data_IF_717542582314
#
_entry.id   IF_717542582314
#
_cell.length_a   1.000
_cell.length_b   1.000
_cell.length_c   1.000
_cell.angle_alpha   90.00
_cell.angle_beta   90.00
_cell.angle_gamma   90.00
#
_symmetry.space_group_name_H-M   'P 1'
#
loop_
_entity.id
_entity.type
_entity.pdbx_description
1 polymer ?
#
# COMPACT_ATOMS: atom_id res chain seq x y z
N UNK A 1 -21.91 19.40 19.17
CA UNK A 1 -21.34 19.83 20.30
C UNK A 1 -20.68 17.96 20.56
N UNK A 2 -19.61 17.63 20.47
CA UNK A 2 -18.96 16.26 20.49
C UNK A 2 -19.02 15.84 21.75
N UNK A 3 -19.65 14.92 21.87
CA UNK A 3 -19.30 13.94 23.44
C UNK A 3 -18.17 14.13 23.98
N UNK A 4 -17.46 14.00 25.05
CA UNK A 4 -16.20 13.97 25.79
C UNK A 4 -16.33 12.24 25.39
N UNK A 5 -14.93 11.98 25.26
CA UNK A 5 -14.04 10.46 25.37
C UNK A 5 -13.84 10.34 26.94
N UNK A 6 -14.00 8.66 27.26
CA UNK A 6 -14.29 7.66 28.71
C UNK A 6 -13.66 9.19 29.53
N UNK A 7 -12.36 9.40 29.71
CA UNK A 7 -11.33 10.08 30.12
C UNK A 7 -11.62 11.25 30.54
N UNK A 8 -12.23 12.01 29.61
CA UNK A 8 -13.30 13.28 29.33
C UNK A 8 -13.96 13.08 30.26
N UNK A 9 -14.85 12.30 30.50
CA UNK A 9 -16.11 12.17 31.13
C UNK A 9 -15.59 11.65 32.90
N UNK A 10 -14.36 10.51 33.36
CA UNK A 10 -14.34 10.77 34.12
C UNK A 10 -13.52 12.04 34.84
N UNK A 11 -12.58 12.94 34.33
CA UNK A 11 -12.12 14.13 34.63
C UNK A 11 -12.88 14.94 34.88
N UNK A 12 -14.70 15.18 34.16
CA UNK A 12 -15.09 16.06 34.62
C UNK A 12 -16.27 15.47 35.72
N UNK A 13 -16.23 14.36 35.80
CA UNK A 13 -16.64 13.94 37.53
C UNK A 13 -15.83 14.03 38.59
N UNK A 14 -14.64 14.14 38.61
CA UNK A 14 -13.72 14.25 39.86
C UNK A 14 -13.77 15.95 40.07
N UNK A 15 -13.80 16.71 38.69
CA UNK A 15 -14.12 18.07 38.27
C UNK A 15 -15.13 18.78 39.80
N UNK A 16 -16.38 17.99 39.14
CA UNK A 16 -17.47 18.23 39.98
C UNK A 16 -17.67 18.37 41.41
N UNK A 17 -16.92 16.41 41.79
CA UNK A 17 -17.18 16.59 43.03
C UNK A 17 -15.92 17.18 44.31
N UNK A 18 -15.20 17.51 43.41
CA UNK A 18 -14.40 18.73 43.99
C UNK A 18 -14.93 19.72 44.23
N UNK A 19 -15.87 20.62 43.05
CA UNK A 19 -16.37 21.71 43.56
C UNK A 19 -17.51 21.62 44.35
N UNK A 20 -18.08 20.58 44.48
CA UNK A 20 -19.00 19.95 45.55
C UNK A 20 -19.04 20.27 46.82
N UNK A 21 -17.28 19.20 46.90
CA UNK A 21 -16.74 19.17 48.43
C UNK A 21 -16.62 20.08 48.83
N UNK A 22 -15.67 21.27 47.65
CA UNK A 22 -15.70 22.89 48.65
C UNK A 22 -16.43 23.50 48.68
N UNK A 23 -17.93 23.26 48.07
CA UNK A 23 -18.94 24.40 48.46
C UNK A 23 -19.71 23.61 49.66
N UNK A 24 -19.51 22.38 50.58
CA UNK A 24 -19.84 22.01 51.47
C UNK A 24 -18.77 22.35 53.06
N UNK A 25 -17.95 22.68 52.27
CA UNK A 25 -16.72 22.98 53.63
C UNK A 25 -17.45 24.09 53.60
N UNK A 26 -17.32 25.39 52.43
CA UNK A 26 -17.23 26.49 52.91
C UNK A 26 -18.94 26.97 53.42
N UNK A 27 -19.70 25.66 53.21
CA UNK A 27 -21.67 26.11 53.84
C UNK A 27 -21.34 25.60 55.34
N UNK A 28 -20.50 24.61 55.17
CA UNK A 28 -20.73 24.15 56.76
C UNK A 28 -19.77 25.10 57.80
N UNK A 29 -18.43 25.74 57.15
CA UNK A 29 -17.76 26.66 58.09
C UNK A 29 -18.56 27.98 58.28
N UNK A 30 -19.18 28.32 57.14
CA UNK A 30 -20.37 29.52 57.53
C UNK A 30 -21.36 29.70 58.73
N UNK A 31 -21.99 28.40 58.69
CA UNK A 31 -22.84 28.17 59.43
C UNK A 31 -22.27 27.74 60.61
N UNK A 32 -21.13 27.50 60.91
CA UNK A 32 -20.37 27.04 62.46
C UNK A 32 -20.11 28.52 62.84
N UNK A 33 -19.36 29.29 62.20
CA UNK A 33 -18.75 30.76 62.29
C UNK A 33 -20.58 31.56 62.60
N UNK A 34 -21.25 31.73 61.90
CA UNK A 34 -22.47 32.37 62.11
C UNK A 34 -22.90 31.83 63.95
N UNK A 35 -22.98 30.39 64.06
CA UNK A 35 -23.55 29.88 65.65
C UNK A 35 -22.45 29.96 66.82
N UNK A 36 -21.25 30.06 66.64
CA UNK A 36 -20.84 30.28 67.74
C UNK A 36 -20.32 31.37 68.56
N UNK A 37 -20.84 32.40 67.55
CA UNK A 37 -20.68 33.96 67.64
C UNK A 37 -18.97 34.84 68.03
N UNK A 38 -18.43 33.98 67.20
CA UNK A 38 -16.90 34.36 67.42
C UNK A 38 -16.61 35.33 67.23
N UNK A 39 -15.84 35.88 67.69
CA UNK A 39 -15.66 37.63 67.36
C UNK A 39 -14.13 37.82 66.45
N UNK A 40 -13.38 36.65 65.97
CA UNK A 40 -12.59 36.43 65.14
C UNK A 40 -12.57 35.43 63.97
N UNK A 41 -12.91 35.91 62.72
CA UNK A 41 -13.15 34.52 61.15
C UNK A 41 -12.03 33.95 60.86
N UNK A 42 -10.95 34.44 61.57
CA UNK A 42 -8.98 33.78 61.23
C UNK A 42 -9.07 32.51 61.32
N UNK A 43 -9.64 31.64 62.74
CA UNK A 43 -9.43 30.22 63.06
C UNK A 43 -10.63 29.53 61.78
N UNK A 44 -11.49 30.17 61.40
CA UNK A 44 -12.40 29.01 60.93
C UNK A 44 -11.82 29.41 59.13
N UNK A 45 -11.68 30.46 58.79
CA UNK A 45 -10.91 30.76 57.15
C UNK A 45 -9.33 29.88 57.49
N UNK A 46 -8.72 29.74 58.03
CA UNK A 46 -7.46 28.69 58.28
C UNK A 46 -7.97 27.52 57.98
N UNK A 47 -9.32 27.10 58.76
CA UNK A 47 -9.11 25.57 59.14
C UNK A 47 -10.15 25.18 57.17
N UNK A 48 -10.94 26.47 56.84
CA UNK A 48 -11.40 26.28 55.28
C UNK A 48 -10.23 25.99 54.44
N UNK A 49 -9.53 26.81 54.34
CA UNK A 49 -8.19 26.11 54.02
C UNK A 49 -7.21 25.14 53.46
N UNK A 50 -7.26 24.72 54.41
CA UNK A 50 -6.95 23.06 55.14
C UNK A 50 -7.62 22.43 54.43
N UNK A 51 -8.48 22.35 54.70
CA UNK A 51 -9.59 21.32 54.15
C UNK A 51 -9.63 21.34 53.02
N UNK A 52 -10.18 21.94 52.17
CA UNK A 52 -10.33 22.47 50.87
C UNK A 52 -9.03 21.85 50.00
N UNK A 53 -7.76 22.42 50.57
CA UNK A 53 -6.57 22.02 50.09
C UNK A 53 -6.31 20.12 50.62
N UNK A 54 -7.01 20.01 51.31
CA UNK A 54 -6.56 18.40 51.56
C UNK A 54 -7.48 17.54 50.46
N UNK A 55 -8.72 17.90 50.49
CA UNK A 55 -9.65 17.33 49.59
C UNK A 55 -9.51 17.08 48.54
N UNK A 56 -9.19 18.44 47.92
CA UNK A 56 -8.33 18.47 46.67
C UNK A 56 -7.68 17.61 46.05
N UNK A 57 -6.37 18.01 47.05
CA UNK A 57 -5.32 16.69 46.94
C UNK A 57 -6.00 15.81 47.18
N UNK A 58 -6.59 15.18 47.70
CA UNK A 58 -7.31 13.76 48.26
C UNK A 58 -8.34 13.45 46.64
N UNK A 59 -8.58 14.24 45.94
CA UNK A 59 -9.83 13.99 44.46
C UNK A 59 -8.59 13.70 43.61
N UNK A 60 -7.77 14.80 43.64
CA UNK A 60 -6.91 14.52 42.51
C UNK A 60 -6.06 13.67 42.05
N UNK A 61 -5.69 13.21 43.63
CA UNK A 61 -4.79 11.45 43.93
C UNK A 61 -5.62 10.13 43.21
N UNK A 62 -6.83 10.07 43.81
CA UNK A 62 -7.71 9.10 43.31
C UNK A 62 -8.01 9.42 41.80
N UNK A 63 -8.04 10.50 41.64
CA UNK A 63 -8.42 10.50 40.12
C UNK A 63 -7.86 10.02 39.11
N UNK A 64 -5.81 10.68 39.79
CA UNK A 64 -4.50 10.03 38.99
C UNK A 64 -4.39 8.27 38.96
N UNK A 65 -4.50 7.58 40.55
CA UNK A 65 -4.81 6.34 40.39
C UNK A 65 -5.98 5.67 39.57
N UNK A 66 -7.11 6.17 39.06
CA UNK A 66 -8.01 6.10 38.80
C UNK A 66 -7.34 5.84 37.07
N UNK A 67 -6.99 7.06 36.66
CA UNK A 67 -6.84 7.16 35.05
C UNK A 67 -5.24 6.39 34.66
N UNK A 68 -4.41 6.32 35.50
CA UNK A 68 -3.54 5.00 35.24
C UNK A 68 -3.85 3.60 35.31
N UNK A 69 -4.77 3.70 36.13
CA UNK A 69 -4.77 2.08 36.46
C UNK A 69 -6.21 1.61 36.10
N UNK A 70 -7.28 2.20 35.66
CA UNK A 70 -7.92 2.05 34.68
C UNK A 70 -8.57 2.39 33.71
N UNK A 71 -8.63 3.73 33.68
CA UNK A 71 -9.13 4.47 32.31
C UNK A 71 -7.95 4.36 31.10
N UNK A 72 -6.97 4.09 31.32
CA UNK A 72 -5.67 3.94 30.14
C UNK A 72 -5.69 2.41 29.45
N UNK A 73 -5.80 1.37 30.91
CA UNK A 73 -5.98 0.24 30.42
C UNK A 73 -7.19 -0.35 29.72
N UNK A 74 -7.95 0.29 29.75
CA UNK A 74 -9.33 -0.15 28.98
C UNK A 74 -9.53 0.35 27.65
N UNK A 75 -9.02 1.50 27.21
CA UNK A 75 -8.63 1.87 26.06
C UNK A 75 -7.71 1.53 25.22
N UNK A 76 -6.24 1.14 25.72
CA UNK A 76 -5.39 -0.02 25.38
C UNK A 76 -6.10 -1.25 24.92
N UNK A 77 -6.82 -1.68 25.47
CA UNK A 77 -7.28 -2.92 25.64
C UNK A 77 -8.13 -2.74 24.17
N UNK A 78 -9.66 -2.10 24.22
CA UNK A 78 -10.21 -1.68 22.97
C UNK A 78 -9.99 -1.49 21.90
N UNK A 79 -8.45 -0.70 21.71
CA UNK A 79 -8.15 -0.47 20.48
C UNK A 79 -7.20 -1.83 20.28
N UNK A 80 -6.53 -2.03 20.97
CA UNK A 80 -6.37 -3.83 20.58
C UNK A 80 -6.57 -5.12 20.18
N UNK A 81 -8.10 -4.87 20.64
CA UNK A 81 -9.26 -6.19 20.65
C UNK A 81 -9.60 -5.65 19.02
N UNK A 82 -10.22 -4.24 18.45
CA UNK A 82 -10.68 -3.68 16.84
C UNK A 82 -8.88 -4.00 16.22
N UNK A 83 -8.00 -4.40 16.66
CA UNK A 83 -7.04 -4.32 15.40
C UNK A 83 -6.53 -5.67 15.66
N UNK A 84 -6.74 -6.65 16.68
CA UNK A 84 -7.33 -8.38 16.25
C UNK A 84 -8.29 -8.85 15.07
N UNK A 85 -9.37 -8.02 15.57
CA UNK A 85 -10.57 -8.20 14.60
C UNK A 85 -10.59 -7.70 13.11
N UNK A 86 -10.09 -6.63 13.23
CA UNK A 86 -9.70 -6.98 11.57
C UNK A 86 -8.34 -7.38 10.76
N UNK A 87 -7.29 -7.14 11.85
CA UNK A 87 -5.81 -7.21 11.08
C UNK A 87 -5.71 -8.30 11.43
N UNK A 88 -5.92 -9.04 12.41
CA UNK A 88 -5.22 -11.27 12.34
C UNK A 88 -3.93 -10.56 12.70
N UNK A 89 -3.68 -9.78 13.57
CA UNK A 89 -2.19 -9.87 14.27
C UNK A 89 -2.73 -10.53 15.87
N UNK A 90 -1.78 -11.68 15.86
CA UNK A 90 -1.65 -12.69 17.49
C UNK A 90 -0.80 -11.94 18.21
N UNK A 91 -0.46 -10.84 18.57
CA UNK A 91 0.51 -9.89 19.26
C UNK A 91 -0.52 -10.48 21.43
N UNK A 92 -0.21 -11.19 21.78
CA UNK A 92 -0.23 -11.41 23.15
C UNK A 92 -0.78 -10.05 23.99
N UNK A 93 -2.00 -10.41 24.64
CA UNK A 93 -2.21 -9.13 25.58
C UNK A 93 -1.21 -9.62 26.56
N UNK A 94 -0.63 -8.06 27.00
CA UNK A 94 0.30 -7.84 28.18
C UNK A 94 -0.66 -7.65 29.54
N UNK A 95 -0.19 -8.79 30.14
CA UNK A 95 -0.97 -9.33 31.65
C UNK A 95 -0.62 -8.17 33.01
N UNK A 96 0.56 -7.75 32.21
CA UNK A 96 0.77 -7.09 33.33
C UNK A 96 -0.10 -5.50 33.79
N UNK A 97 -0.01 -4.73 32.06
CA UNK A 97 -0.68 -3.62 32.01
C UNK A 97 -2.31 -3.23 32.52
N UNK A 98 -2.67 -4.48 32.35
CA UNK A 98 -4.35 -4.37 32.68
C UNK A 98 -4.89 -5.15 34.61
N UNK A 99 -3.86 -5.38 35.27
CA UNK A 99 -4.14 -5.99 36.52
C UNK A 99 -5.17 -5.75 37.65
N UNK A 100 -6.39 -4.63 36.96
CA UNK A 100 -6.81 -4.11 37.71
C UNK A 100 -8.28 -4.64 36.81
N UNK A 101 -8.08 -4.87 35.98
CA UNK A 101 -9.27 -5.37 35.25
C UNK A 101 -10.15 -6.75 35.34
N UNK A 102 -9.50 -7.12 36.59
CA UNK A 102 -9.74 -8.71 36.49
C UNK A 102 -10.49 -9.88 35.95
N UNK A 103 -11.67 -9.93 35.63
CA UNK A 103 -12.39 -10.94 34.32
C UNK A 103 -12.81 -10.38 32.85
N UNK A 104 -12.35 -8.97 32.61
CA UNK A 104 -12.62 -8.37 31.74
C UNK A 104 -11.59 -8.50 30.56
N UNK A 105 -10.33 -8.93 31.13
CA UNK A 105 -9.07 -9.56 30.43
C UNK A 105 -9.20 -10.55 29.66
N UNK A 106 -9.35 -11.66 30.76
CA UNK A 106 -9.96 -13.29 30.47
C UNK A 106 -10.31 -13.52 29.76
N UNK A 107 -12.09 -12.55 30.10
CA UNK A 107 -13.25 -12.92 28.78
C UNK A 107 -12.58 -12.08 27.86
N UNK A 108 -12.12 -11.07 28.05
CA UNK A 108 -11.38 -10.76 26.02
C UNK A 108 -10.48 -11.45 25.24
N UNK A 109 -9.80 -11.93 26.06
CA UNK A 109 -8.77 -13.06 25.88
C UNK A 109 -9.09 -14.56 24.73
N UNK A 110 -9.90 -15.34 25.87
CA UNK A 110 -10.89 -16.24 25.37
C UNK A 110 -11.83 -16.03 23.85
N UNK A 111 -12.05 -14.39 24.09
CA UNK A 111 -12.88 -14.41 22.88
C UNK A 111 -12.05 -14.06 21.45
N UNK A 112 -10.89 -13.59 21.90
CA UNK A 112 -9.95 -13.10 20.61
C UNK A 112 -9.19 -14.44 20.02
N UNK A 113 -9.48 -15.64 21.14
CA UNK A 113 -8.91 -17.03 21.13
C UNK A 113 -9.85 -17.41 20.01
N UNK A 114 -11.07 -17.43 20.29
CA UNK A 114 -11.85 -18.30 19.51
C UNK A 114 -12.22 -17.60 18.24
N UNK A 115 -11.84 -16.08 17.64
CA UNK A 115 -11.85 -15.83 16.77
C UNK A 115 -11.01 -16.19 16.08
N UNK A 116 -9.56 -15.92 16.45
CA UNK A 116 -8.40 -16.11 16.14
C UNK A 116 -8.27 -17.62 15.12
N UNK A 117 -9.05 -18.91 16.24
CA UNK A 117 -9.20 -20.41 15.65
C UNK A 117 -10.02 -20.16 14.76
N UNK A 118 -11.13 -19.60 14.60
CA UNK A 118 -12.33 -19.49 13.14
C UNK A 118 -11.90 -18.73 12.09
N UNK A 119 -10.81 -17.67 12.16
CA UNK A 119 -10.33 -17.34 11.02
C UNK A 119 -8.86 -17.65 10.76
N UNK A 120 -8.37 -18.30 11.41
CA UNK A 120 -7.36 -19.60 10.85
C UNK A 120 -8.35 -20.77 10.39
N UNK A 121 -8.89 -21.57 10.64
CA UNK A 121 -10.02 -22.62 10.07
C UNK A 121 -10.34 -21.97 8.53
N UNK A 122 -10.72 -20.84 8.87
CA UNK A 122 -11.37 -20.44 7.42
C UNK A 122 -10.25 -19.38 6.07
N UNK A 123 -8.91 -19.27 6.60
CA UNK A 123 -7.66 -18.89 6.10
C UNK A 123 -7.09 -20.38 5.75
N UNK A 124 -7.03 -21.39 6.11
CA UNK A 124 -6.42 -22.66 5.59
C UNK A 124 -7.35 -23.10 4.46
N UNK A 125 -9.45 -23.57 4.64
CA UNK A 125 -9.70 -23.79 3.85
C UNK A 125 -9.68 -22.84 2.85
N UNK A 126 -9.65 -21.35 2.56
CA UNK A 126 -9.46 -20.97 1.68
C UNK A 126 -8.01 -21.23 0.75
N UNK A 127 -7.12 -21.38 1.71
CA UNK A 127 -5.35 -22.11 0.91
C UNK A 127 -5.39 -22.80 0.10
N UNK A 128 -5.99 -23.86 1.16
CA UNK A 128 -6.63 -25.11 0.15
C UNK A 128 -7.18 -25.34 -0.93
N UNK A 129 -8.50 -24.45 -1.06
CA UNK A 129 -9.03 -24.14 -2.35
C UNK A 129 -8.43 -23.02 -3.23
N UNK A 130 -7.32 -22.52 -2.61
CA UNK A 130 -7.04 -21.18 -3.78
C UNK A 130 -5.71 -22.17 -4.17
N UNK A 131 -4.65 -22.79 -3.71
CA UNK A 131 -4.08 -23.75 -4.23
C UNK A 131 -4.72 -25.36 -5.07
N UNK A 132 -5.98 -25.67 -4.87
CA UNK A 132 -6.64 -26.53 -5.73
C UNK A 132 -6.72 -25.72 -7.40
N UNK A 133 -7.39 -24.66 -7.15
CA UNK A 133 -7.76 -23.88 -7.93
C UNK A 133 -6.32 -23.22 -8.76
N UNK A 134 -5.26 -22.95 -8.05
CA UNK A 134 -4.00 -22.50 -8.61
C UNK A 134 -3.22 -23.44 -9.45
N UNK A 135 -3.30 -24.95 -8.77
CA UNK A 135 -2.83 -26.44 -9.23
C UNK A 135 -3.47 -26.65 -10.36
N UNK A 136 -4.42 -26.41 -10.50
CA UNK A 136 -5.85 -26.51 -12.15
C UNK A 136 -5.47 -26.20 -13.05
N UNK A 137 -5.20 -24.33 -12.68
CA UNK A 137 -5.15 -23.28 -13.66
C UNK A 137 -3.61 -23.67 -13.93
N UNK A 138 -2.64 -24.23 -13.61
CA UNK A 138 -1.05 -24.28 -13.70
C UNK A 138 -1.34 -25.49 -14.74
N UNK A 139 -2.10 -26.65 -14.31
CA UNK A 139 -2.37 -27.73 -15.46
C UNK A 139 -3.00 -27.40 -16.78
N UNK A 140 -4.04 -26.46 -16.45
CA UNK A 140 -4.48 -25.64 -17.90
C UNK A 140 -3.75 -24.83 -18.70
N UNK A 141 -2.64 -24.15 -17.94
CA UNK A 141 -2.08 -22.89 -18.49
C UNK A 141 -0.88 -24.54 -18.85
N UNK A 142 -0.42 -25.78 -18.60
CA UNK A 142 0.97 -26.37 -19.22
C UNK A 142 0.14 -27.19 -20.47
N UNK A 143 -1.36 -27.27 -20.86
CA UNK A 143 -1.87 -27.94 -21.77
C UNK A 143 -1.97 -26.51 -22.48
N UNK A 144 -2.41 -25.41 -22.66
CA UNK A 144 -2.48 -24.69 -23.82
C UNK A 144 -0.54 -24.00 -23.98
N UNK A 145 0.35 -24.59 -22.90
CA UNK A 145 1.90 -24.40 -23.05
C UNK A 145 2.09 -25.42 -24.52
N UNK A 146 1.64 -26.26 -24.88
CA UNK A 146 1.98 -27.55 -25.72
C UNK A 146 1.92 -26.82 -27.57
N UNK A 147 0.83 -25.64 -27.62
CA UNK A 147 1.09 -24.91 -28.97
C UNK A 147 2.13 -24.15 -29.31
N UNK A 148 2.71 -24.11 -30.18
CA UNK A 148 4.36 -22.85 -30.75
C UNK A 148 3.70 -21.63 -31.69
N UNK A 149 2.62 -21.44 -30.86
CA UNK A 149 2.30 -20.16 -31.06
C UNK A 149 1.86 -19.20 -29.71
N UNK A 150 2.36 -17.83 -30.41
CA UNK A 150 2.55 -16.29 -29.46
C UNK A 150 0.94 -16.40 -28.95
N UNK A 151 0.48 -16.41 -28.01
CA UNK A 151 -0.81 -16.57 -27.61
C UNK A 151 -1.05 -14.56 -26.57
N UNK A 152 -1.83 -13.70 -27.22
CA UNK A 152 -2.20 -12.23 -26.95
C UNK A 152 -3.83 -12.71 -26.63
N UNK A 153 -4.36 -12.08 -25.93
CA UNK A 153 -5.96 -11.50 -26.33
C UNK A 153 -5.72 -10.25 -25.48
N UNK A 154 -6.74 -9.77 -26.46
CA UNK A 154 -7.11 -8.14 -26.58
C UNK A 154 -8.63 -8.16 -26.22
N UNK A 155 -8.33 -6.90 -24.93
CA UNK A 155 -10.04 -6.12 -24.70
C UNK A 155 -10.52 -5.15 -25.78
N UNK A 156 -11.52 -4.33 -25.08
CA UNK A 156 -12.11 -3.28 -25.98
C UNK A 156 -10.74 -1.93 -25.97
N UNK A 157 -10.90 -1.53 -27.08
CA UNK A 157 -9.70 -0.74 -27.58
C UNK A 157 -8.35 -1.15 -28.11
N UNK A 158 -8.38 -2.34 -28.03
CA UNK A 158 -6.67 -2.81 -28.41
C UNK A 158 -5.77 -3.27 -27.26
N UNK A 159 -6.70 -3.39 -26.36
CA UNK A 159 -5.95 -3.63 -25.04
C UNK A 159 -5.45 -4.48 -24.65
N UNK A 160 -3.82 -4.99 -24.04
CA UNK A 160 -3.79 -6.70 -23.72
C UNK A 160 -4.39 -6.67 -22.34
N UNK A 161 -4.87 -7.74 -22.67
CA UNK A 161 -5.84 -8.55 -21.42
C UNK A 161 -5.13 -10.01 -20.47
N UNK A 162 -4.19 -10.68 -21.68
CA UNK A 162 -3.66 -11.96 -21.70
C UNK A 162 -2.08 -12.08 -22.69
N UNK A 163 -1.28 -12.00 -21.93
CA UNK A 163 -0.17 -12.45 -22.70
C UNK A 163 0.43 -14.15 -22.36
N UNK A 164 0.79 -14.48 -23.17
CA UNK A 164 1.92 -15.91 -22.94
C UNK A 164 3.49 -15.27 -22.44
N UNK A 165 3.97 -16.34 -22.47
CA UNK A 165 5.88 -15.74 -22.13
C UNK A 165 6.33 -15.98 -24.01
N UNK A 166 5.86 -17.00 -25.49
CA UNK A 166 5.68 -16.91 -26.07
C UNK A 166 5.70 -14.94 -27.05
N UNK A 167 4.71 -14.26 -26.45
CA UNK A 167 4.05 -13.27 -26.70
C UNK A 167 4.80 -12.19 -25.98
N UNK A 168 5.19 -12.60 -24.85
CA UNK A 168 6.04 -11.23 -23.94
C UNK A 168 7.50 -12.01 -24.89
N UNK A 169 7.92 -12.81 -25.44
CA UNK A 169 9.50 -13.06 -26.29
C UNK A 169 9.60 -11.99 -27.51
N UNK A 170 8.47 -11.97 -28.29
CA UNK A 170 8.02 -11.31 -29.40
C UNK A 170 7.80 -10.27 -29.68
N UNK A 171 6.91 -9.75 -28.56
CA UNK A 171 6.63 -7.95 -28.26
C UNK A 171 7.70 -7.17 -27.69
N UNK A 172 8.69 -7.97 -26.53
CA UNK A 172 9.33 -7.62 -25.91
C UNK A 172 10.90 -6.82 -26.39
N UNK A 173 11.06 -7.47 -27.76
CA UNK A 173 11.57 -6.92 -28.51
C UNK A 173 11.18 -5.33 -28.91
N UNK A 174 10.27 -5.13 -28.69
CA UNK A 174 9.63 -3.76 -29.55
C UNK A 174 9.95 -2.54 -27.99
N UNK A 175 9.62 -3.40 -26.79
CA UNK A 175 9.62 -2.56 -25.57
C UNK A 175 8.86 -2.94 -24.42
N UNK A 176 9.17 -2.74 -23.43
CA UNK A 176 8.46 -3.91 -22.08
C UNK A 176 6.90 -4.32 -22.65
N UNK A 177 6.87 -5.45 -22.19
CA UNK A 177 5.16 -5.78 -22.26
C UNK A 177 4.32 -6.29 -21.15
N UNK A 178 3.31 -5.48 -21.24
CA UNK A 178 2.15 -4.97 -20.14
C UNK A 178 1.37 -5.60 -20.19
N UNK A 179 0.18 -5.70 -19.47
CA UNK A 179 -1.37 -5.68 -19.14
C UNK A 179 -1.77 -4.07 -19.20
N UNK A 180 -3.06 -4.19 -20.09
CA UNK A 180 -3.64 -2.45 -20.29
C UNK A 180 -2.53 -1.78 -21.03
N UNK A 181 -1.39 -2.57 -21.51
CA UNK A 181 -0.95 -1.79 -23.01
C UNK A 181 -1.68 -1.69 -24.42
N UNK A 182 -1.72 -0.58 -25.03
CA UNK A 182 -1.73 -0.84 -26.65
C UNK A 182 -1.21 -1.93 -27.39
N UNK A 183 -2.15 -2.93 -27.70
CA UNK A 183 -1.34 -3.65 -28.95
C UNK A 183 -0.58 -2.84 -29.96
N UNK A 184 -0.80 -1.53 -30.42
CA UNK A 184 -0.33 -1.19 -31.46
C UNK A 184 1.02 0.30 -30.31
N UNK A 185 1.21 -0.45 -29.73
CA UNK A 185 2.58 -0.30 -29.20
C UNK A 185 3.86 -0.66 -29.59
N UNK A 186 3.58 -1.99 -29.93
CA UNK A 186 4.71 -3.30 -30.33
C UNK A 186 4.02 -3.78 -31.77
N UNK A 187 2.73 -3.65 -32.48
CA UNK A 187 2.22 -3.80 -33.81
C UNK A 187 1.64 -2.38 -34.59
N UNK A 188 2.06 -2.87 -35.65
CA UNK A 188 1.04 -1.64 -36.77
C UNK A 188 -0.54 -1.93 -36.69
N UNK A 189 -1.14 -1.12 -36.74
CA UNK A 189 -2.36 -0.92 -36.69
C UNK A 189 -3.34 -1.47 -37.75
N UNK A 190 -2.49 -1.00 -38.85
CA UNK A 190 -3.46 -1.47 -40.43
C UNK A 190 -3.43 -2.93 -40.79
N UNK A 191 -2.65 -3.53 -40.53
CA UNK A 191 -3.38 -5.23 -40.43
C UNK A 191 -4.08 -5.78 -39.79
N UNK A 192 -3.69 -5.78 -38.37
CA UNK A 192 -5.15 -5.99 -37.60
C UNK A 192 -6.49 -5.41 -37.67
N UNK A 193 -6.63 -3.66 -38.06
CA UNK A 193 -7.56 -3.50 -37.82
C UNK A 193 -8.20 -3.97 -39.99
N UNK A 194 -7.49 -4.38 -40.72
CA UNK A 194 -8.23 -5.08 -41.53
C UNK A 194 -8.79 -5.78 -41.57
N UNK A 195 -7.85 -7.17 -40.54
CA UNK A 195 -8.02 -8.71 -40.34
C UNK A 195 -9.48 -8.40 -39.77
N UNK A 196 -9.68 -7.90 -38.47
CA UNK A 196 -10.73 -7.50 -37.88
C UNK A 196 -12.29 -7.08 -38.40
N UNK A 197 -12.08 -6.19 -39.78
CA UNK A 197 -12.83 -5.49 -40.26
C UNK A 197 -13.65 -6.92 -41.49
N UNK A 198 -12.43 -7.38 -41.88
CA UNK A 198 -12.65 -8.50 -42.74
C UNK A 198 -13.66 -9.76 -41.78
N UNK A 199 -13.21 -9.96 -40.60
CA UNK A 199 -14.14 -10.97 -39.70
C UNK A 199 -15.22 -10.44 -39.92
N UNK A 200 -15.61 -9.45 -39.39
CA UNK A 200 -17.28 -8.52 -38.90
C UNK A 200 -18.12 -8.79 -40.34
N UNK A 201 -17.00 -8.62 -41.59
CA UNK A 201 -17.77 -8.30 -43.06
C UNK A 201 -17.88 -9.94 -43.32
N UNK A 202 -17.28 -10.78 -43.34
CA UNK A 202 -17.86 -12.30 -43.73
C UNK A 202 -18.38 -12.79 -42.63
N UNK A 203 -18.51 -12.30 -41.50
CA UNK A 203 -19.35 -13.19 -39.80
C UNK A 203 -18.51 -14.54 -39.98
N UNK A 204 -17.04 -14.21 -40.25
CA UNK A 204 -16.36 -15.09 -39.67
C UNK A 204 -15.57 -15.31 -38.74
N UNK A 205 -15.32 -15.90 -37.93
CA UNK A 205 -14.81 -16.28 -36.44
C UNK A 205 -13.16 -16.23 -36.21
N UNK A 206 -12.56 -16.66 -37.13
CA UNK A 206 -11.33 -16.62 -37.32
C UNK A 206 -11.06 -15.94 -39.00
N UNK A 207 -9.45 -16.04 -39.21
CA UNK A 207 -8.50 -14.95 -40.15
C UNK A 207 -7.51 -15.41 -39.95
N UNK A 208 -6.57 -15.67 -41.24
CA UNK A 208 -4.95 -15.36 -41.30
C UNK A 208 -4.92 -13.68 -40.78
N UNK A 209 -3.30 -13.66 -40.72
CA UNK A 209 -2.87 -12.51 -40.08
C UNK A 209 -1.50 -12.50 -40.67
N UNK A 210 -1.34 -11.79 -40.96
CA UNK A 210 0.57 -11.17 -40.89
C UNK A 210 0.51 -9.51 -40.45
N UNK A 211 0.90 -9.49 -39.50
CA UNK A 211 1.06 -8.63 -38.69
C UNK A 211 2.87 -7.87 -39.24
N UNK A 212 3.00 -6.66 -38.72
CA UNK A 212 4.03 -6.09 -38.90
C UNK A 212 4.80 -5.01 -37.51
N UNK A 213 5.93 -5.80 -36.78
CA UNK A 213 5.48 -4.98 -36.05
C UNK A 213 6.31 -3.24 -35.78
N UNK A 214 6.27 -2.49 -34.76
CA UNK A 214 6.66 -1.41 -35.05
C UNK A 214 8.27 -0.90 -35.78
N UNK A 215 8.97 -2.14 -35.20
CA UNK A 215 10.42 -1.88 -35.77
C UNK A 215 10.43 -2.76 -37.67
N UNK A 216 9.31 -3.20 -37.85
CA UNK A 216 8.96 -3.19 -39.58
C UNK A 216 9.25 -4.95 -39.30
N UNK A 217 9.21 -5.50 -38.45
CA UNK A 217 9.54 -7.16 -38.77
C UNK A 217 8.42 -7.75 -39.17
N UNK A 218 7.76 -8.24 -39.88
CA UNK A 218 7.05 -9.85 -40.24
C UNK A 218 6.51 -10.88 -39.40
N UNK A 219 5.64 -10.68 -39.03
CA UNK A 219 4.90 -12.04 -38.08
C UNK A 219 3.52 -12.46 -38.69
N UNK A 220 3.76 -13.78 -39.13
CA UNK A 220 2.47 -14.46 -39.57
C UNK A 220 1.56 -14.95 -38.30
N UNK A 221 0.11 -15.32 -38.71
CA UNK A 221 -0.62 -15.89 -37.76
C UNK A 221 -1.96 -16.24 -38.21
N UNK A 222 -2.40 -16.11 -36.87
CA UNK A 222 -4.60 -15.86 -36.81
C UNK A 222 -5.03 -14.98 -35.57
N UNK A 223 -6.01 -14.64 -35.90
CA UNK A 223 -6.74 -13.52 -35.33
C UNK A 223 -8.17 -14.25 -35.14
N UNK A 224 -8.81 -14.24 -34.01
CA UNK A 224 -10.24 -14.92 -33.42
C UNK A 224 -10.95 -13.93 -33.07
N UNK A 225 -11.90 -13.57 -33.11
CA UNK A 225 -12.76 -13.37 -32.22
C UNK A 225 -13.54 -13.69 -30.96
N UNK A 226 -13.34 -13.63 -29.73
CA UNK A 226 -13.72 -13.70 -29.05
C UNK A 226 -15.43 -13.78 -29.07
N UNK A 227 -15.89 -14.90 -28.67
CA UNK A 227 -17.69 -14.71 -28.96
C UNK A 227 -18.69 -13.63 -28.33
N UNK A 228 -19.29 -14.09 -27.30
CA UNK A 228 -20.17 -13.05 -26.86
C UNK A 228 -19.59 -11.82 -25.90
N UNK A 229 -17.83 -12.09 -26.02
CA UNK A 229 -16.95 -11.16 -25.28
C UNK A 229 -16.45 -9.76 -26.24
N UNK A 230 -16.28 -8.81 -25.32
CA UNK A 230 -15.66 -8.19 -26.46
C UNK A 230 -14.20 -8.11 -26.22
N UNK A 231 -14.14 -8.51 -27.32
CA UNK A 231 -12.31 -8.23 -27.86
C UNK A 231 -12.02 -9.93 -28.82
N UNK A 232 -10.81 -9.89 -28.80
CA UNK A 232 -9.93 -10.84 -30.10
C UNK A 232 -8.49 -11.40 -29.36
N UNK A 233 -8.41 -12.43 -30.09
CA UNK A 233 -7.65 -13.66 -29.69
C UNK A 233 -6.21 -13.18 -30.78
N UNK A 234 -5.20 -13.31 -30.54
CA UNK A 234 -3.91 -13.14 -31.41
C UNK A 234 -3.10 -14.37 -31.34
N UNK A 235 -2.61 -14.92 -32.43
CA UNK A 235 -1.86 -16.02 -31.80
C UNK A 235 -0.97 -16.13 -33.36
N UNK A 236 0.37 -15.93 -33.19
CA UNK A 236 1.77 -15.14 -33.77
C UNK A 236 2.25 -16.28 -33.30
N UNK A 237 2.63 -16.70 -34.98
CA UNK A 237 3.63 -18.10 -34.92
C UNK A 237 5.50 -17.14 -34.18
N UNK A 238 6.03 -18.48 -33.55
CA UNK A 238 7.17 -17.76 -33.11
C UNK A 238 8.35 -17.55 -33.86
N UNK A 239 9.52 -17.10 -33.60
CA UNK A 239 10.47 -17.63 -34.02
C UNK A 239 11.56 -18.74 -33.40
N UNK A 240 11.60 -19.22 -32.55
CA UNK A 240 12.29 -19.80 -31.28
C UNK A 240 11.64 -20.84 -30.66
N UNK A 241 11.58 -22.34 -31.52
CA UNK A 241 10.76 -23.39 -29.87
C UNK A 241 11.01 -23.46 -28.67
N UNK A 242 12.19 -23.33 -28.09
CA UNK A 242 12.54 -23.50 -27.18
C UNK A 242 12.52 -22.49 -25.68
N UNK A 243 12.21 -21.38 -26.15
CA UNK A 243 11.79 -20.35 -24.76
C UNK A 243 10.32 -20.53 -23.51
N UNK A 244 11.72 -20.34 -22.55
CA UNK A 244 10.48 -20.64 -21.18
C UNK A 244 9.08 -20.04 -20.88
N UNK A 245 7.94 -20.08 -20.44
CA UNK A 245 6.89 -20.10 -21.15
C UNK A 245 5.67 -19.85 -19.51
N UNK A 246 6.31 -18.89 -18.84
CA UNK A 246 5.05 -18.12 -18.18
C UNK A 246 3.64 -17.83 -18.39
N UNK A 247 2.61 -17.67 -17.66
CA UNK A 247 1.60 -17.08 -18.36
C UNK A 247 1.36 -16.21 -17.55
N UNK A 248 0.76 -14.95 -18.10
CA UNK A 248 0.58 -13.69 -17.44
C UNK A 248 -0.67 -13.05 -18.19
N UNK A 249 -1.55 -13.32 -16.61
CA UNK A 249 -3.35 -12.60 -17.25
C UNK A 249 -3.75 -11.84 -16.00
N UNK A 250 -5.08 -10.77 -16.50
CA UNK A 250 -5.89 -10.49 -15.56
C UNK A 250 -7.13 -10.52 -16.57
N UNK A 251 -8.01 -11.26 -16.44
CA UNK A 251 -9.64 -11.43 -16.62
C UNK A 251 -10.52 -10.71 -16.36
N UNK A 252 -10.16 -9.46 -15.91
CA UNK A 252 -10.80 -8.53 -14.82
C UNK A 252 -10.69 -6.92 -16.03
N UNK A 253 -9.63 -7.38 -17.20
CA UNK A 253 -9.37 -6.36 -18.13
C UNK A 253 -10.55 -6.14 -18.88
N UNK A 254 -10.92 -7.58 -19.23
CA UNK A 254 -11.75 -8.27 -20.54
C UNK A 254 -13.32 -7.02 -20.08
N UNK A 255 -13.44 -6.80 -18.60
CA UNK A 255 -14.72 -5.76 -18.46
C UNK A 255 -14.34 -4.73 -18.54
N UNK A 256 -13.46 -3.92 -19.31
CA UNK A 256 -12.87 -2.75 -19.22
C UNK A 256 -12.57 -1.92 -17.95
N UNK A 257 -12.12 -2.46 -16.98
CA UNK A 257 -12.16 -1.74 -15.66
C UNK A 257 -11.25 -1.14 -15.37
N UNK A 258 -10.32 -1.35 -16.72
CA UNK A 258 -8.61 -0.20 -16.32
C UNK A 258 -8.50 0.69 -16.88
N UNK A 259 -9.82 1.57 -17.03
CA UNK A 259 -9.02 3.29 -17.38
C UNK A 259 -8.27 4.20 -16.64
N UNK A 260 -7.72 5.49 -17.39
CA UNK A 260 -7.37 6.20 -17.12
C UNK A 260 -7.30 6.29 -15.67
N UNK A 261 -6.27 6.70 -14.92
CA UNK A 261 -6.38 7.07 -12.91
C UNK A 261 -7.74 8.44 -13.11
N UNK A 262 -8.85 8.09 -13.37
CA UNK A 262 -9.06 9.54 -12.95
C UNK A 262 -9.87 9.60 -11.39
N UNK A 263 -9.79 10.11 -10.87
CA UNK A 263 -10.47 10.31 -9.37
C UNK A 263 -11.08 9.61 -8.33
N UNK A 264 -12.62 9.34 -9.68
CA UNK A 264 -13.48 8.24 -9.01
C UNK A 264 -13.52 6.57 -9.32
N UNK A 265 -11.97 6.59 -9.90
CA UNK A 265 -11.83 5.20 -10.30
C UNK A 265 -11.38 4.01 -9.17
N UNK A 266 -12.38 3.09 -8.91
CA UNK A 266 -12.37 2.51 -7.58
C UNK A 266 -10.60 2.06 -7.27
N UNK A 267 -10.36 1.63 -5.87
CA UNK A 267 -8.83 1.31 -5.80
C UNK A 267 -8.45 0.07 -6.70
N UNK A 268 -9.64 -1.22 -6.46
CA UNK A 268 -9.35 -2.40 -7.01
C UNK A 268 -8.93 -1.96 -8.69
N UNK A 269 -9.91 -1.60 -9.32
CA UNK A 269 -9.68 -1.26 -10.95
C UNK A 269 -8.59 -0.52 -11.30
N UNK A 270 -7.67 0.13 -10.36
CA UNK A 270 -6.34 0.96 -10.43
C UNK A 270 -5.07 -0.35 -10.94
N UNK A 271 -4.59 0.65 -12.00
CA UNK A 271 -3.30 -0.34 -12.19
C UNK A 271 -2.05 0.49 -11.19
N UNK A 272 -1.01 0.19 -10.45
CA UNK A 272 -0.24 0.82 -9.81
C UNK A 272 1.53 0.22 -10.33
N UNK A 273 2.11 0.81 -10.78
CA UNK A 273 3.10 0.73 -10.87
C UNK A 273 4.53 1.27 -9.35
N UNK A 274 5.27 0.13 -8.60
CA UNK A 274 5.82 0.65 -7.51
C UNK A 274 6.67 0.26 -8.26
N UNK A 275 7.66 1.31 -7.42
CA UNK A 275 9.13 1.53 -8.12
C UNK A 275 9.91 2.20 -6.96
N UNK A 276 11.11 1.52 -7.07
CA UNK A 276 12.63 2.55 -6.09
C UNK A 276 13.82 2.13 -7.34
N UNK A 277 14.90 3.61 -6.50
CA UNK A 277 15.83 4.30 -7.27
C UNK A 277 17.20 3.80 -5.90
N UNK A 278 17.68 2.92 -6.68
CA UNK A 278 19.23 3.22 -5.99
C UNK A 278 20.05 4.19 -6.59
N UNK A 279 20.94 5.04 -5.54
CA UNK A 279 21.59 6.52 -6.15
C UNK A 279 23.10 6.12 -5.57
N UNK A 280 23.30 7.50 -6.30
CA UNK A 280 25.04 7.85 -6.03
C UNK A 280 25.26 8.59 -4.08
N UNK A 281 23.93 8.86 -3.83
CA UNK A 281 23.71 8.88 -2.45
C UNK A 281 22.27 10.02 -2.13
N UNK A 282 22.57 10.77 -1.44
CA UNK A 282 20.79 10.84 -1.16
C UNK A 282 20.68 12.22 -1.15
N UNK A 283 21.42 13.39 -2.23
CA UNK A 283 21.32 14.70 -2.49
C UNK A 283 20.34 14.45 -3.57
N UNK A 284 19.32 14.79 -4.27
CA UNK A 284 18.82 14.48 -5.38
C UNK A 284 19.41 15.59 -6.56
N UNK A 285 19.67 17.07 -5.74
CA UNK A 285 20.55 17.87 -6.59
C UNK A 285 22.16 17.55 -7.06
N UNK A 286 22.97 16.67 -6.56
CA UNK A 286 24.26 16.23 -6.64
C UNK A 286 24.03 14.80 -7.03
N UNK A 287 23.48 14.02 -6.39
CA UNK A 287 23.65 12.45 -6.87
C UNK A 287 22.77 11.83 -8.18
N UNK A 288 22.96 10.81 -8.16
CA UNK A 288 22.36 10.12 -9.64
C UNK A 288 22.12 9.07 -9.43
N UNK A 289 21.26 8.51 -10.27
CA UNK A 289 20.27 7.09 -10.24
C UNK A 289 21.70 6.19 -10.54
N UNK A 290 21.40 4.77 -10.07
CA UNK A 290 22.50 3.56 -10.37
C UNK A 290 21.55 2.60 -10.76
N UNK A 291 20.31 2.20 -10.38
CA UNK A 291 19.43 1.45 -10.63
C UNK A 291 18.01 1.51 -10.60
N UNK A 292 17.31 0.98 -11.22
CA UNK A 292 15.67 1.43 -11.01
C UNK A 292 15.12 0.01 -11.44
N UNK A 293 14.18 -0.09 -10.31
CA UNK A 293 13.36 -1.32 -9.97
C UNK A 293 11.73 -1.15 -10.03
N UNK A 294 10.76 -1.62 -10.53
CA UNK A 294 9.63 -1.82 -10.74
C UNK A 294 9.19 -2.78 -10.86
N UNK A 295 7.67 -2.98 -10.21
CA UNK A 295 6.71 -4.08 -10.47
C UNK A 295 5.25 -3.58 -10.45
N UNK A 296 4.47 -4.32 -11.35
CA UNK A 296 3.20 -3.86 -11.34
C UNK A 296 2.60 -4.52 -10.48
N UNK A 297 0.73 -3.95 -9.75
CA UNK A 297 0.43 -4.47 -9.32
C UNK A 297 -1.27 -4.20 -9.67
N UNK A 298 -2.09 -4.97 -9.76
CA UNK A 298 -3.34 -4.75 -10.63
C UNK A 298 -4.27 -5.49 -9.94
N UNK A 299 -5.67 -4.76 -9.66
CA UNK A 299 -6.50 -5.57 -8.89
C UNK A 299 -6.10 -5.98 -7.58
N UNK A 300 -5.19 -5.52 -6.89
CA UNK A 300 -4.62 -5.44 -5.32
C UNK A 300 -3.70 -7.12 -4.91
N UNK A 301 -3.05 -7.34 -6.36
CA UNK A 301 -2.31 -8.16 -6.62
C UNK A 301 -1.42 -7.75 -7.42
N UNK A 302 0.20 -8.37 -6.81
CA UNK A 302 1.93 -8.13 -7.72
C UNK A 302 1.20 -8.83 -9.00
N UNK A 303 1.75 -8.19 -10.65
CA UNK A 303 1.37 -9.13 -11.10
C UNK A 303 2.64 -10.04 -11.61
N UNK A 304 2.56 -11.05 -11.54
CA UNK A 304 3.38 -11.98 -11.93
C UNK A 304 4.52 -11.89 -13.69
N UNK A 305 5.85 -11.27 -13.24
CA UNK A 305 7.12 -11.60 -14.80
C UNK A 305 6.55 -9.65 -15.04
N UNK A 306 5.78 -9.03 -14.41
CA UNK A 306 5.73 -7.95 -14.79
C UNK A 306 6.82 -7.01 -14.08
N UNK A 307 7.72 -7.24 -14.06
CA UNK A 307 8.75 -6.22 -13.47
C UNK A 307 9.57 -5.73 -14.37
N UNK A 308 10.28 -4.39 -14.24
CA UNK A 308 11.41 -3.64 -15.01
C UNK A 308 12.41 -3.84 -14.21
N UNK A 309 13.52 -3.77 -14.37
CA UNK A 309 14.96 -3.66 -13.58
C UNK A 309 15.89 -3.11 -14.65
N UNK A 310 16.65 -2.43 -14.17
CA UNK A 310 17.90 -1.94 -15.20
C UNK A 310 19.39 -1.20 -14.32
N UNK A 311 19.95 -1.40 -14.27
CA UNK A 311 21.49 -0.81 -14.06
C UNK A 311 21.36 0.77 -14.80
N UNK A 312 21.96 1.57 -13.52
CA UNK A 312 22.38 2.94 -14.69
C UNK A 312 23.29 3.16 -14.38
N UNK A 313 24.38 3.70 -15.56
CA UNK A 313 25.59 4.26 -15.39
C UNK A 313 25.80 5.74 -14.93
N UNK A 314 25.89 5.75 -13.67
CA UNK A 314 25.49 7.51 -13.28
C UNK A 314 27.00 8.63 -13.91
N UNK A 315 27.67 7.92 -15.09
CA UNK A 315 28.36 8.79 -16.05
C UNK A 315 29.53 9.47 -15.07
N UNK A 316 29.58 8.25 -13.19
CA UNK A 316 31.01 8.76 -12.68
C UNK A 316 31.26 7.94 -11.50
N UNK A 317 32.05 7.75 -10.69
CA UNK A 317 32.31 7.24 -9.69
C UNK A 317 31.19 6.67 -8.62
N UNK A 318 30.95 5.45 -8.06
CA UNK A 318 29.82 4.92 -7.27
C UNK A 318 30.35 5.32 -5.83
N UNK A 319 29.89 6.25 -4.87
CA UNK A 319 30.99 6.74 -4.10
C UNK A 319 30.79 5.48 -2.90
N UNK A 320 32.06 4.54 -2.37
CA UNK A 320 31.70 3.36 -1.89
C UNK A 320 31.06 3.41 -0.57
N UNK A 321 29.97 4.53 0.22
CA UNK A 321 29.33 4.92 0.82
C UNK A 321 28.07 3.88 0.61
N UNK A 322 27.76 4.39 -0.78
CA UNK A 322 26.35 3.77 -1.23
C UNK A 322 26.82 2.37 -1.75
N UNK A 323 27.57 1.99 -2.26
CA UNK A 323 28.01 0.69 -2.76
C UNK A 323 28.02 -0.56 -1.59
N UNK A 324 28.42 0.55 -0.60
CA UNK A 324 28.02 -0.78 0.79
C UNK A 324 26.42 -1.21 1.41
N UNK A 325 25.31 -0.10 0.92
CA UNK A 325 24.45 -0.24 1.09
C UNK A 325 23.46 -1.07 -0.04
N UNK A 326 23.61 -0.66 -1.44
CA UNK A 326 23.21 -1.51 -2.39
C UNK A 326 23.82 -2.61 -2.92
N UNK A 327 25.07 -2.57 -2.72
CA UNK A 327 25.97 -3.61 -3.47
C UNK A 327 26.38 -3.49 -4.90
N UNK A 328 25.92 -2.67 -5.69
CA UNK A 328 26.21 -2.10 -6.84
C UNK A 328 27.48 -1.25 -7.13
N UNK A 329 28.59 -1.94 -7.99
CA UNK A 329 29.70 -1.15 -8.31
C UNK A 329 29.91 -0.53 -9.20
N UNK A 330 31.18 0.47 -9.43
CA UNK A 330 31.22 1.49 -10.89
C UNK A 330 31.50 0.39 -11.73
N UNK A 331 32.49 -0.65 -11.57
CA UNK A 331 32.33 -1.33 -12.94
C UNK A 331 31.14 -2.45 -13.10
N UNK A 332 30.12 -2.88 -12.11
CA UNK A 332 28.74 -3.18 -12.37
C UNK A 332 27.60 -3.01 -13.69
N UNK A 333 28.17 -1.24 -13.51
CA UNK A 333 27.24 0.09 -14.20
C UNK A 333 27.43 0.19 -15.41
N UNK A 334 28.86 -0.72 -16.07
CA UNK A 334 29.53 -0.45 -17.34
C UNK A 334 28.83 -0.60 -18.24
N UNK A 335 28.56 0.21 -18.82
CA UNK A 335 28.01 -0.62 -20.54
C UNK A 335 26.07 -0.36 -20.11
N UNK A 336 26.13 0.49 -18.72
CA UNK A 336 24.77 0.39 -18.32
C UNK A 336 24.23 1.38 -19.49
N UNK A 337 22.79 1.51 -19.49
CA UNK A 337 22.12 2.94 -20.03
C UNK A 337 22.22 4.19 -18.95
N UNK A 338 22.46 5.81 -19.53
CA UNK A 338 22.63 6.73 -18.95
C UNK A 338 21.22 7.07 -17.87
N UNK A 339 21.01 7.46 -17.38
CA UNK A 339 20.25 8.24 -16.34
C UNK A 339 18.78 8.85 -17.40
N UNK A 340 19.15 9.37 -18.12
CA UNK A 340 17.75 10.17 -19.02
C UNK A 340 17.29 8.62 -20.21
N UNK A 341 18.15 7.44 -20.26
CA UNK A 341 17.39 6.66 -20.98
C UNK A 341 17.06 5.41 -20.37
N UNK A 342 17.53 5.12 -18.92
CA UNK A 342 16.83 4.56 -17.52
C UNK A 342 15.38 5.41 -17.27
N UNK A 343 15.25 6.02 -16.96
CA UNK A 343 14.40 6.81 -16.88
C UNK A 343 13.53 6.80 -18.05
N UNK A 344 13.62 7.04 -19.00
CA UNK A 344 12.85 6.95 -20.10
C UNK A 344 12.09 5.60 -20.12
N UNK A 345 12.87 4.76 -20.22
CA UNK A 345 12.33 2.87 -20.41
C UNK A 345 11.45 2.91 -19.13
N UNK A 346 11.72 3.68 -18.28
CA UNK A 346 10.94 3.42 -16.74
C UNK A 346 9.46 4.22 -17.07
N UNK A 347 9.52 5.40 -17.65
CA UNK A 347 8.29 5.91 -17.75
C UNK A 347 7.41 5.31 -18.47
N UNK A 348 8.04 4.41 -20.07
CA UNK A 348 7.26 3.88 -20.71
C UNK A 348 6.73 2.53 -19.80
N UNK A 349 7.57 1.95 -18.75
CA UNK A 349 6.65 0.90 -18.33
C UNK A 349 5.95 1.16 -17.35
N UNK A 350 5.48 2.54 -16.64
CA UNK A 350 4.64 3.19 -15.74
C UNK A 350 3.72 3.64 -16.61
N UNK A 351 3.70 3.23 -18.11
CA UNK A 351 2.39 4.26 -18.36
C UNK A 351 1.10 3.28 -18.43
N UNK A 352 0.28 4.50 -18.24
CA UNK A 352 -1.53 3.84 -18.09
C UNK A 352 -1.48 3.41 -16.50
N UNK A 353 -0.47 3.90 -15.65
CA UNK A 353 -0.65 2.92 -14.08
C UNK A 353 -0.57 4.78 -13.41
N UNK A 354 -0.61 4.15 -11.76
CA UNK A 354 -1.06 5.55 -10.75
C UNK A 354 1.15 4.50 -10.45
N UNK A 355 2.33 6.12 -10.33
CA UNK A 355 3.14 5.76 -10.02
C UNK A 355 3.46 5.62 -8.10
N UNK A 356 3.94 4.66 -7.71
CA UNK A 356 3.89 4.56 -6.03
C UNK A 356 5.34 4.39 -5.91
N UNK A 357 6.29 5.05 -4.44
CA UNK A 357 7.16 4.65 -4.07
C UNK A 357 7.41 4.83 -2.90
N UNK A 358 8.23 4.43 -1.91
CA UNK A 358 8.30 4.79 -0.64
C UNK A 358 9.16 5.94 -0.33
N UNK A 359 8.65 7.07 0.28
CA UNK A 359 8.92 8.06 0.05
C UNK A 359 8.99 8.81 -1.28
N UNK A 360 8.18 8.31 -2.01
CA UNK A 360 8.33 8.95 -3.11
C UNK A 360 8.80 10.68 -3.50
N UNK A 361 8.92 11.37 -3.22
CA UNK A 361 9.88 13.08 -3.35
C UNK A 361 11.14 12.47 -3.64
N UNK A 362 12.00 11.44 -2.71
CA UNK A 362 13.02 11.42 -2.73
C UNK A 362 13.03 10.63 -4.72
N UNK A 363 12.54 9.78 -5.23
CA UNK A 363 12.99 8.94 -6.16
C UNK A 363 12.24 9.97 -7.44
N UNK A 364 11.05 10.57 -7.35
CA UNK A 364 10.38 11.69 -8.09
C UNK A 364 11.58 12.57 -8.24
N UNK A 365 12.00 12.97 -7.81
CA UNK A 365 13.31 13.99 -7.64
C UNK A 365 14.57 13.47 -8.58
N UNK A 366 15.16 12.52 -8.27
CA UNK A 366 15.60 11.29 -9.27
C UNK A 366 15.37 11.16 -10.17
N UNK A 367 13.95 11.12 -10.66
CA UNK A 367 13.70 10.95 -12.14
C UNK A 367 13.00 12.18 -12.83
N UNK A 368 13.18 13.04 -12.07
CA UNK A 368 12.50 14.37 -12.92
C UNK A 368 14.57 15.21 -12.96
N UNK A 369 15.24 14.71 -11.88
CA UNK A 369 17.21 15.25 -13.09
C UNK A 369 17.37 13.99 -13.90
N UNK A 370 16.99 12.93 -14.12
CA UNK A 370 17.29 12.08 -15.39
C UNK A 370 16.67 12.57 -16.55
N UNK A 371 14.87 13.65 -16.18
CA UNK A 371 14.51 14.20 -17.79
C UNK A 371 13.29 13.70 -17.56
N UNK A 372 13.06 12.57 -17.34
CA UNK A 372 11.82 10.96 -18.02
C UNK A 372 10.60 11.13 -16.17
N UNK A 373 10.45 12.16 -15.26
CA UNK A 373 9.81 11.89 -14.28
C UNK A 373 7.93 11.36 -14.90
N UNK A 374 7.46 10.60 -13.98
CA UNK A 374 6.01 10.28 -14.19
C UNK A 374 5.42 11.57 -13.96
N UNK A 375 4.39 11.81 -14.68
CA UNK A 375 3.16 12.72 -14.19
C UNK A 375 2.28 12.53 -13.07
N UNK A 376 2.01 13.63 -11.79
CA UNK A 376 0.92 13.25 -10.98
C UNK A 376 -0.46 12.59 -11.54
N UNK A 377 -1.18 11.84 -10.69
CA UNK A 377 -0.62 12.01 -8.98
C UNK A 377 0.24 10.63 -9.08
N UNK A 378 0.99 10.73 -7.86
CA UNK A 378 1.94 9.76 -7.30
C UNK A 378 1.59 9.67 -5.69
N UNK A 379 1.43 8.09 -5.66
CA UNK A 379 0.84 7.42 -4.06
C UNK A 379 2.59 7.46 -3.48
N UNK A 380 2.19 7.54 -2.13
CA UNK A 380 3.44 7.77 -1.27
C UNK A 380 2.74 6.71 -0.21
N UNK A 381 4.07 5.60 -0.38
CA UNK A 381 3.49 4.73 1.10
C UNK A 381 3.72 4.97 2.39
N UNK A 382 4.75 5.62 2.37
CA UNK A 382 4.81 6.27 4.34
C UNK A 382 3.03 7.63 4.35
N UNK A 383 2.90 8.04 3.71
CA UNK A 383 2.13 8.68 3.57
C UNK A 383 0.26 7.75 3.59
N UNK A 384 0.40 7.09 3.11
CA UNK A 384 -0.44 5.67 2.91
C UNK A 384 -0.65 5.13 4.52
N UNK A 385 0.87 4.93 5.29
CA UNK A 385 1.19 4.51 6.23
C UNK A 385 0.53 5.37 7.39
N UNK A 386 0.66 6.17 7.21
CA UNK A 386 0.46 8.06 8.30
C UNK A 386 -0.88 7.54 8.23
N UNK A 387 -1.72 7.59 7.09
CA UNK A 387 -2.97 7.28 7.41
C UNK A 387 -3.85 5.88 8.08
N UNK A 388 -2.89 5.59 7.97
CA UNK A 388 -3.13 3.89 8.14
C UNK A 388 -3.45 3.49 10.06
N UNK A 389 -1.69 3.70 10.07
CA UNK A 389 -1.25 3.42 11.59
C UNK A 389 -0.95 4.91 12.49
N UNK A 390 -1.51 6.20 11.90
CA UNK A 390 -0.99 7.86 12.35
C UNK A 390 0.40 8.27 12.35
N UNK A 391 0.57 9.49 12.05
CA UNK A 391 1.68 9.51 11.87
C UNK A 391 3.17 9.91 13.05
N UNK A 392 2.78 9.37 14.33
CA UNK A 392 3.89 9.58 15.14
C UNK A 392 4.25 8.41 14.91
N UNK A 393 4.04 7.32 14.76
CA UNK A 393 4.73 5.58 14.32
C UNK A 393 5.94 5.88 13.20
N UNK A 394 6.84 4.80 13.60
CA UNK A 394 7.80 4.40 12.75
C UNK A 394 7.12 4.34 11.16
N UNK A 395 7.71 4.70 10.19
CA UNK A 395 7.10 4.63 8.65
C UNK A 395 8.26 4.42 7.50
N UNK A 396 9.51 3.85 8.35
CA UNK A 396 10.22 3.28 7.32
C UNK A 396 9.94 1.98 6.87
N UNK A 397 10.82 1.59 5.53
CA UNK A 397 10.15 0.15 4.86
C UNK A 397 10.36 -0.85 6.09
N UNK A 398 11.47 -0.95 6.41
CA UNK A 398 11.65 -2.20 7.97
C UNK A 398 10.30 -2.10 8.56
N UNK A 399 10.40 -1.11 9.23
CA UNK A 399 8.93 -0.85 9.85
C UNK A 399 7.90 -1.81 9.39
N UNK A 400 7.29 -1.09 8.36
CA UNK A 400 6.44 -1.84 7.68
C UNK A 400 6.07 -3.02 7.16
N UNK A 401 7.30 -3.72 6.15
CA UNK A 401 7.40 -4.86 6.47
C UNK A 401 7.29 -5.68 7.53
N UNK A 402 7.68 -5.53 8.89
CA UNK A 402 8.04 -6.16 10.32
C UNK A 402 6.23 -6.07 10.20
N UNK A 403 5.38 -5.05 10.92
CA UNK A 403 4.22 -4.67 11.29
C UNK A 403 3.44 -4.96 10.32
N UNK A 404 3.31 -5.75 8.77
CA UNK A 404 2.46 -5.90 8.00
C UNK A 404 2.52 -7.67 7.83
N UNK A 405 3.56 -8.31 8.41
CA UNK A 405 4.08 -9.65 8.15
C UNK A 405 4.49 -9.91 6.51
N UNK A 406 5.58 -8.96 5.89
CA UNK A 406 5.76 -9.11 4.80
C UNK A 406 7.15 -9.37 5.31
N UNK A 407 7.11 -10.86 4.11
CA UNK A 407 8.86 -11.45 4.58
C UNK A 407 9.71 -10.95 3.22
N UNK A 408 10.60 -10.64 3.42
CA UNK A 408 11.96 -10.21 2.55
C UNK A 408 12.99 -11.19 2.50
N UNK A 409 13.48 -11.68 1.72
CA UNK A 409 14.74 -12.47 1.43
C UNK A 409 15.83 -11.55 2.09
N UNK A 410 17.24 -11.34 2.84
CA UNK A 410 17.84 -10.88 3.08
C UNK A 410 18.87 -10.22 1.92
N UNK A 411 19.05 -11.32 0.73
CA UNK A 411 19.80 -10.70 -0.45
C UNK A 411 19.08 -10.44 -1.15
N UNK A 412 17.85 -9.66 -1.12
CA UNK A 412 16.90 -9.05 -2.37
C UNK A 412 16.69 -7.74 -1.48
N UNK A 413 17.28 -7.19 -0.24
CA UNK A 413 17.56 -5.97 0.50
C UNK A 413 18.27 -5.13 -0.43
N UNK A 414 17.94 -4.15 -0.71
CA UNK A 414 19.10 -2.90 -1.10
C UNK A 414 19.14 -3.08 -2.53
N UNK A 415 18.14 -3.62 -3.13
CA UNK A 415 17.86 -3.55 -4.12
C UNK A 415 16.95 -2.94 -4.92
N UNK A 416 16.83 -1.99 -6.11
CA UNK A 416 15.75 -1.39 -6.40
C UNK A 416 14.69 -2.41 -6.75
N UNK A 417 15.04 -3.77 -6.94
CA UNK A 417 13.53 -4.25 -7.20
C UNK A 417 12.97 -4.87 -6.26
N UNK A 418 14.14 -5.72 -5.29
CA UNK A 418 13.92 -6.27 -3.99
C UNK A 418 13.01 -4.75 -2.95
N UNK A 419 13.12 -3.94 -3.05
CA UNK A 419 12.43 -2.67 -2.46
C UNK A 419 11.36 -2.30 -3.34
N UNK A 420 11.40 -2.45 -4.10
CA UNK A 420 9.84 -2.16 -5.22
C UNK A 420 9.08 -3.60 -4.70
N UNK A 421 9.25 -4.61 -4.81
CA UNK A 421 8.99 -5.52 -4.66
C UNK A 421 8.11 -5.42 -3.25
N UNK A 422 9.11 -5.26 -2.04
CA UNK A 422 8.92 -5.28 -0.77
C UNK A 422 7.40 -3.92 -0.91
N UNK A 423 7.46 -2.69 -1.17
CA UNK A 423 6.95 -1.75 -1.49
C UNK A 423 5.38 -1.85 -1.84
N UNK A 424 5.50 -2.89 -3.04
CA UNK A 424 4.21 -3.46 -3.52
C UNK A 424 3.32 -4.45 -2.52
N UNK A 425 4.27 -5.48 -1.63
CA UNK A 425 3.43 -6.07 -0.89
C UNK A 425 3.00 -5.15 0.02
N UNK A 426 3.66 -4.02 0.63
CA UNK A 426 2.74 -3.04 1.78
C UNK A 426 1.59 -2.46 0.90
N UNK A 427 1.88 -2.01 -0.02
CA UNK A 427 0.45 -1.18 -0.62
C UNK A 427 -0.26 -2.12 -0.91
N UNK A 428 -0.67 -3.49 -1.43
CA UNK A 428 -1.26 -4.00 -1.04
C UNK A 428 -2.09 -4.08 -0.24
N UNK A 429 -1.37 -4.42 1.27
CA UNK A 429 -1.87 -4.77 2.25
C UNK A 429 -2.65 -3.04 2.88
N UNK A 430 -1.83 -2.41 2.31
CA UNK A 430 -2.53 -0.59 3.10
C UNK A 430 -3.64 -0.65 2.29
N UNK A 431 -3.81 -0.38 0.86
CA UNK A 431 -5.22 -0.50 0.63
C UNK A 431 -6.36 -0.83 0.99
N UNK A 432 -6.25 -2.69 1.20
CA UNK A 432 -7.17 -3.68 1.87
C UNK A 432 -7.62 -2.67 3.03
N UNK A 433 -6.75 -1.70 3.70
CA UNK A 433 -7.14 -1.44 4.81
C UNK A 433 -7.45 0.07 4.61
N UNK A 434 -7.42 0.80 4.15
CA UNK A 434 -7.78 1.83 3.64
C UNK A 434 -9.16 1.78 3.18
N UNK A 435 -9.61 0.70 1.98
CA UNK A 435 -10.84 0.21 1.86
C UNK A 435 -11.99 0.04 2.92
N UNK A 436 -11.39 -0.68 4.09
CA UNK A 436 -12.03 -1.28 4.68
C UNK A 436 -12.52 0.01 5.88
N UNK A 437 -11.39 1.09 5.61
CA UNK A 437 -11.93 2.48 6.49
C UNK A 437 -12.82 3.51 5.50
N UNK A 438 -13.15 3.20 4.35
CA UNK A 438 -14.32 4.29 3.46
C UNK A 438 -13.75 4.70 2.36
N UNK A 439 -12.31 4.69 2.06
CA UNK A 439 -11.19 5.39 1.10
C UNK A 439 -11.42 4.02 0.00
N UNK A 440 -12.36 4.23 -0.88
CA UNK A 440 -12.39 3.46 -1.94
C UNK A 440 -12.07 3.87 -3.29
N UNK A 441 -11.64 4.95 -3.53
CA UNK A 441 -11.35 5.54 -4.47
C UNK A 441 -10.08 6.28 -4.77
N UNK A 442 -9.35 6.30 -5.72
CA UNK A 442 -8.28 7.22 -5.91
C UNK A 442 -8.19 8.70 -5.66
N UNK A 443 -9.28 9.56 -5.15
CA UNK A 443 -9.57 10.56 -5.10
C UNK A 443 -9.99 10.74 -3.52
N UNK A 444 -10.25 10.03 -2.95
CA UNK A 444 -10.63 9.53 -1.50
C UNK A 444 -9.26 9.51 -0.81
N UNK A 445 -8.42 8.52 -1.35
CA UNK A 445 -6.95 7.87 -1.35
C UNK A 445 -6.26 9.31 -0.68
N UNK A 446 -5.94 10.40 -2.02
CA UNK A 446 -5.24 11.22 -2.26
C UNK A 446 -5.78 12.68 -1.27
N UNK A 447 -7.32 12.20 -0.61
CA UNK A 447 -7.21 13.24 -0.07
C UNK A 447 -7.25 12.92 1.41
N UNK A 448 -7.17 11.68 1.74
CA UNK A 448 -7.08 11.30 3.46
C UNK A 448 -5.24 11.60 3.91
N UNK A 449 -4.29 11.10 2.10
CA UNK A 449 -3.05 11.68 2.18
C UNK A 449 -2.53 12.90 2.18
N UNK A 450 -3.30 13.61 1.88
CA UNK A 450 -2.70 15.33 1.64
C UNK A 450 -3.24 15.88 3.22
N UNK A 451 -4.23 14.96 3.54
CA UNK A 451 -5.03 16.00 5.32
C UNK A 451 -3.38 14.88 6.56
N UNK A 452 -3.16 13.81 5.85
CA UNK A 452 -1.92 13.49 6.51
C UNK A 452 -0.65 14.18 6.73
N UNK A 453 0.20 14.32 5.45
CA UNK A 453 0.78 15.58 5.16
C UNK A 453 0.75 16.57 6.07
N UNK A 454 -0.04 17.27 6.29
CA UNK A 454 -0.14 18.50 6.78
C UNK A 454 0.40 18.54 8.70
N UNK A 455 -0.06 16.94 8.59
CA UNK A 455 0.01 16.58 10.13
C UNK A 455 1.41 16.11 10.06
N UNK A 456 1.86 15.58 9.61
CA UNK A 456 2.79 15.46 9.82
C UNK A 456 4.13 16.40 9.52
N UNK A 457 3.92 17.32 8.94
CA UNK A 457 4.76 18.73 8.37
C UNK A 457 4.64 19.51 9.45
N UNK A 458 3.53 19.43 10.52
CA UNK A 458 2.99 20.38 11.68
C UNK A 458 3.85 19.31 12.54
N UNK A 459 3.82 18.25 12.94
CA UNK A 459 5.09 17.58 13.97
C UNK A 459 6.52 17.74 13.89
N UNK A 460 6.85 17.25 12.35
CA UNK A 460 8.39 17.48 12.35
C UNK A 460 9.30 19.17 12.13
N UNK A 461 7.77 20.01 11.81
CA UNK A 461 8.09 21.38 12.19
C UNK A 461 8.51 22.03 13.72
N UNK A 462 8.08 21.55 14.45
CA UNK A 462 8.58 21.65 15.56
C UNK A 462 9.43 21.30 16.56
N UNK A 463 10.20 20.19 15.86
CA UNK A 463 11.64 19.57 16.11
C UNK A 463 12.68 20.15 15.35
N UNK A 464 12.70 21.17 14.90
CA UNK A 464 13.83 22.17 14.10
C UNK A 464 14.37 23.57 14.62
#
# INVERSE_FOLDING_TARGET
>A
MRRPGLRGRIALFFALAGLGGLAAITVGLTLGYRQSGAAQASPFVTAGVVAAFGLLGVIAGIWLLFDENVAKPVIALAARLRAHAHGGTQTPLDLASARWLDDLVPAAAAVTHRLGRSTLDAAEALAERTAELAAEKDRLAAVLTGMPVAVSIMGPGHKLVLYDGQSADLLGQEGPVRLNASIFEYLRPGPIEAALDELHRRGARRASLVAETVSGRVCTGHIRLMGEASGYMLMLEPLDPEAERPLTYDFALLAGRAGAAARDTPLRDLSFVVFDTETTGLDPASDAIVQIGAVRVLGGRIVPGEAFETLVDPGRPIPAAAARVHGITTDAVAGAPDPRRAAEAFRRFAEGSVPVAHNAPFDMAMLRRAGAAPEPPILDTVLISAVVFGGHETHTLDALTERLGVSLLEADRHTALGDARATAEVLVRLLAICEGRGATTLGQLIDEMTRHERIVKALVGEAG
#
